data_IF_670016746173
#
_entry.id   IF_670016746173
#
_cell.length_a   1.000
_cell.length_b   1.000
_cell.length_c   1.000
_cell.angle_alpha   90.00
_cell.angle_beta   90.00
_cell.angle_gamma   90.00
#
_symmetry.space_group_name_H-M   'P 1'
#
loop_
_entity.id
_entity.type
_entity.pdbx_description
1 polymer ?
#
# COMPACT_ATOMS: atom_id res chain seq x y z
N UNK A 1 -9.85 -2.13 5.44
CA UNK A 1 -11.37 -2.67 4.82
C UNK A 1 -11.04 -4.85 5.34
N UNK A 2 -12.25 -4.94 5.25
CA UNK A 2 -12.46 -6.75 5.39
C UNK A 2 -12.56 -7.02 4.38
N UNK A 3 -11.56 -8.08 4.21
CA UNK A 3 -11.89 -9.20 2.88
C UNK A 3 -13.07 -9.18 1.87
N UNK A 4 -13.96 -8.95 3.46
CA UNK A 4 -15.55 -9.41 2.75
C UNK A 4 -15.86 -8.35 1.91
N UNK A 5 -15.51 -6.98 2.17
CA UNK A 5 -16.19 -5.93 1.64
C UNK A 5 -14.99 -5.53 0.31
N UNK A 6 -14.29 -6.08 -0.06
CA UNK A 6 -13.14 -5.53 -0.94
C UNK A 6 -13.81 -6.03 -2.48
N UNK A 7 -14.10 -4.91 -3.39
CA UNK A 7 -14.81 -5.00 -4.43
C UNK A 7 -13.87 -6.06 -5.40
N UNK A 8 -12.68 -5.80 -4.92
CA UNK A 8 -11.73 -6.16 -6.08
C UNK A 8 -11.95 -8.24 -5.72
N UNK A 9 -11.61 -7.80 -4.31
CA UNK A 9 -12.33 -9.63 -3.84
C UNK A 9 -13.02 -10.28 -4.39
N UNK A 10 -14.27 -9.47 -4.22
CA UNK A 10 -15.57 -10.38 -4.73
C UNK A 10 -15.48 -10.76 -6.20
N UNK A 11 -14.96 -9.60 -7.07
CA UNK A 11 -14.42 -9.63 -8.35
C UNK A 11 -14.17 -11.02 -8.77
N UNK A 12 -12.76 -11.26 -7.94
CA UNK A 12 -11.51 -11.79 -8.35
C UNK A 12 -12.55 -13.69 -7.87
N UNK A 13 -13.95 -13.73 -6.82
CA UNK A 13 -14.62 -14.92 -6.77
C UNK A 13 -16.02 -15.28 -7.48
N UNK A 14 -16.14 -14.48 -8.10
CA UNK A 14 -17.56 -14.10 -8.48
C UNK A 14 -17.36 -13.33 -9.88
N UNK A 15 -17.06 -13.68 -11.21
CA UNK A 15 -16.96 -12.65 -12.13
C UNK A 15 -18.33 -11.50 -12.96
N UNK A 16 -19.24 -12.08 -12.21
CA UNK A 16 -20.52 -11.50 -12.03
C UNK A 16 -20.37 -10.09 -11.17
N UNK A 17 -19.58 -9.91 -10.65
CA UNK A 17 -19.63 -8.46 -9.87
C UNK A 17 -18.30 -7.52 -10.54
N UNK A 18 -18.99 -6.35 -10.59
CA UNK A 18 -18.24 -5.33 -11.99
C UNK A 18 -17.23 -4.41 -10.15
N UNK A 19 -16.39 -3.58 -11.05
CA UNK A 19 -15.37 -2.43 -10.85
C UNK A 19 -16.35 -1.59 -10.32
N UNK A 20 -15.68 -0.65 -9.70
CA UNK A 20 -16.38 0.57 -9.65
C UNK A 20 -16.23 1.41 -10.74
N UNK A 21 -18.03 2.27 -11.07
CA UNK A 21 -17.93 2.76 -12.18
C UNK A 21 -17.00 3.71 -12.73
N UNK A 22 -16.67 4.85 -11.55
CA UNK A 22 -15.66 5.91 -11.77
C UNK A 22 -14.09 5.09 -12.70
N UNK A 23 -13.32 3.92 -12.27
CA UNK A 23 -12.67 3.12 -12.73
C UNK A 23 -12.23 3.10 -13.96
N UNK A 24 -10.78 3.23 -15.02
CA UNK A 24 -11.36 3.46 -16.18
C UNK A 24 -10.36 2.43 -17.03
N UNK A 25 -9.82 1.98 -17.99
CA UNK A 25 -9.31 0.77 -18.15
C UNK A 25 -7.62 1.26 -18.80
N UNK A 26 -7.64 2.92 -19.03
CA UNK A 26 -6.57 3.72 -19.22
C UNK A 26 -6.20 3.79 -17.85
N UNK A 27 -7.02 4.06 -16.81
CA UNK A 27 -6.17 3.89 -14.86
C UNK A 27 -5.64 2.13 -15.04
N UNK A 28 -6.15 1.57 -15.49
CA UNK A 28 -5.41 0.16 -15.26
C UNK A 28 -4.24 -0.37 -16.04
N UNK A 29 -4.35 0.16 -16.84
CA UNK A 29 -3.55 0.12 -17.97
C UNK A 29 -2.18 0.82 -17.42
N UNK A 30 -2.34 2.12 -17.00
CA UNK A 30 -0.99 2.90 -16.21
C UNK A 30 -0.78 2.41 -15.14
N UNK A 31 -1.16 1.25 -14.31
CA UNK A 31 -0.51 0.45 -13.58
C UNK A 31 0.31 -0.13 -13.46
N UNK A 32 0.44 -0.50 -14.94
CA UNK A 32 1.73 -1.81 -15.69
C UNK A 32 2.91 -0.86 -15.96
N UNK A 33 2.63 0.35 -15.99
CA UNK A 33 3.87 1.51 -17.10
C UNK A 33 4.97 1.50 -15.78
N UNK A 34 4.28 1.76 -14.62
CA UNK A 34 5.69 2.28 -13.57
C UNK A 34 4.85 2.07 -11.77
N UNK A 35 5.51 1.48 -11.11
CA UNK A 35 4.54 1.33 -9.86
C UNK A 35 4.92 2.98 -9.41
N UNK A 36 4.88 4.10 -9.69
CA UNK A 36 4.89 5.34 -9.43
C UNK A 36 3.23 5.70 -9.93
N UNK A 37 3.67 5.26 -11.16
CA UNK A 37 1.72 5.19 -11.65
C UNK A 37 0.68 4.47 -10.59
N UNK A 38 0.93 3.39 -10.44
CA UNK A 38 0.10 2.22 -9.77
C UNK A 38 -0.02 2.68 -8.29
N UNK A 39 0.56 3.65 -7.81
CA UNK A 39 0.82 4.42 -6.38
C UNK A 39 0.73 5.88 -6.02
N UNK A 40 0.03 6.25 -7.62
CA UNK A 40 -0.50 7.57 -7.86
C UNK A 40 -1.93 7.80 -8.23
N UNK A 41 -2.58 6.85 -8.52
CA UNK A 41 -4.27 6.66 -8.70
C UNK A 41 -4.56 6.27 -8.08
N UNK A 42 -6.32 6.68 -7.71
CA UNK A 42 -7.05 6.46 -6.75
C UNK A 42 -7.08 5.02 -6.38
N UNK A 43 -7.64 3.86 -7.39
CA UNK A 43 -7.53 2.77 -7.02
C UNK A 43 -6.34 1.58 -7.27
N UNK A 44 -5.20 2.55 -7.67
CA UNK A 44 -4.14 1.45 -7.63
C UNK A 44 -3.61 1.27 -6.49
N UNK A 45 -3.58 1.56 -5.10
CA UNK A 45 -3.20 1.20 -3.86
C UNK A 45 -3.87 0.44 -2.93
N UNK A 46 -5.42 0.55 -3.60
CA UNK A 46 -6.80 -0.44 -2.80
C UNK A 46 -6.22 -1.66 -3.48
N UNK A 47 -6.41 -1.77 -4.59
CA UNK A 47 -5.91 -3.18 -5.54
C UNK A 47 -4.62 -3.67 -5.15
N UNK A 48 -3.70 -3.15 -5.25
CA UNK A 48 -2.55 -3.79 -4.45
C UNK A 48 -2.17 -4.69 -3.43
N UNK A 49 -3.30 -2.89 -2.42
CA UNK A 49 -2.93 -3.85 -1.12
C UNK A 49 -3.99 -4.76 -0.95
N UNK A 50 -4.78 -5.17 -1.60
CA UNK A 50 -5.55 -6.46 -1.50
C UNK A 50 -5.08 -7.50 -2.44
N UNK A 51 -4.20 -7.57 -3.41
CA UNK A 51 -3.41 -8.15 -3.58
C UNK A 51 -1.77 -9.41 -2.42
N UNK A 52 -1.48 -8.00 -1.68
CA UNK A 52 -0.18 -8.11 -0.86
C UNK A 52 -1.08 -9.05 0.23
N UNK A 53 -2.05 -8.52 0.67
CA UNK A 53 -2.74 -9.14 1.90
C UNK A 53 -3.03 -10.52 1.31
N UNK A 54 -3.52 -11.24 -0.20
CA UNK A 54 -3.69 -12.41 -0.22
C UNK A 54 -2.26 -12.82 -0.24
N UNK A 55 -1.39 -12.25 -0.46
CA UNK A 55 -0.04 -13.26 -0.30
C UNK A 55 0.60 -12.84 1.11
N UNK A 56 -0.16 -12.42 2.27
CA UNK A 56 -0.33 -12.28 3.85
C UNK A 56 1.34 -11.72 3.88
N UNK A 57 1.60 -10.45 3.09
CA UNK A 57 2.82 -9.22 2.78
C UNK A 57 2.35 -8.08 2.64
N UNK A 58 1.40 -7.68 3.22
CA UNK A 58 0.53 -6.41 3.24
C UNK A 58 1.12 -5.51 4.27
N UNK A 59 2.23 -5.77 5.29
CA UNK A 59 2.67 -4.89 5.89
C UNK A 59 3.29 -3.91 4.99
N UNK A 60 4.36 -3.63 4.38
CA UNK A 60 4.79 -2.60 3.32
C UNK A 60 3.77 -2.05 3.22
N UNK A 61 2.53 -1.83 2.04
CA UNK A 61 1.65 -1.10 1.93
C UNK A 61 1.02 -0.54 3.19
N UNK A 62 0.58 -0.74 3.96
CA UNK A 62 0.07 -0.46 4.79
C UNK A 62 0.34 0.36 5.93
N UNK A 63 2.13 0.02 5.93
CA UNK A 63 3.05 1.24 6.09
C UNK A 63 3.24 2.51 5.59
N UNK A 64 3.24 2.22 4.54
CA UNK A 64 3.77 3.40 3.51
C UNK A 64 2.43 3.93 3.43
N UNK A 65 0.91 3.83 3.72
CA UNK A 65 -0.13 4.47 3.26
C UNK A 65 -0.46 5.25 4.69
N UNK A 66 -0.05 4.36 6.06
CA UNK A 66 0.17 4.97 7.06
C UNK A 66 1.27 6.23 7.22
N UNK A 67 2.28 6.10 6.41
CA UNK A 67 2.99 7.66 6.48
C UNK A 67 2.44 8.68 5.76
N UNK A 68 1.73 8.24 4.70
CA UNK A 68 1.09 9.10 4.06
C UNK A 68 -0.04 10.22 4.74
N UNK A 69 -0.87 9.48 5.70
CA UNK A 69 -1.50 10.30 6.76
C UNK A 69 -0.97 10.68 7.59
N UNK A 70 0.64 9.74 8.15
CA UNK A 70 1.32 10.55 9.15
C UNK A 70 1.61 11.85 9.17
N UNK A 71 1.97 12.24 7.29
CA UNK A 71 2.85 13.45 7.13
C UNK A 71 1.09 14.78 6.98
N UNK A 72 0.27 14.26 6.80
CA UNK A 72 -1.02 14.97 7.20
C UNK A 72 -0.90 15.79 8.33
N UNK A 73 -0.37 14.95 9.20
CA UNK A 73 -1.09 15.47 11.01
C UNK A 73 -0.35 17.45 10.60
N UNK A 74 -1.56 18.11 11.55
CA UNK A 74 -1.24 19.06 11.48
C UNK A 74 -0.51 19.67 13.55
N UNK A 75 -1.44 19.09 14.31
CA UNK A 75 -1.51 18.59 15.62
C UNK A 75 0.42 18.16 16.37
N UNK A 76 0.86 18.93 17.23
CA UNK A 76 2.04 18.11 17.39
C UNK A 76 1.88 17.32 18.39
N UNK A 77 0.41 17.50 18.88
CA UNK A 77 0.28 16.40 20.02
C UNK A 77 -0.30 15.14 19.26
N UNK A 78 -0.95 15.23 18.41
CA UNK A 78 -1.48 13.81 17.10
C UNK A 78 -0.52 13.40 16.64
N UNK A 79 0.24 14.36 16.16
CA UNK A 79 1.58 13.81 15.62
C UNK A 79 2.43 12.75 16.49
N UNK A 80 2.66 13.13 17.69
CA UNK A 80 3.45 12.51 18.60
C UNK A 80 2.93 10.94 19.06
N UNK A 81 1.53 11.44 19.06
CA UNK A 81 0.61 9.99 19.77
C UNK A 81 0.80 9.18 18.54
N UNK A 82 0.66 9.38 17.20
CA UNK A 82 0.43 8.66 15.94
C UNK A 82 1.77 8.18 15.87
N UNK A 83 2.95 9.15 15.84
CA UNK A 83 4.26 8.23 15.51
C UNK A 83 4.84 7.62 16.73
N UNK A 84 4.45 6.74 18.36
CA UNK A 84 4.35 6.35 19.23
C UNK A 84 3.95 4.73 18.70
N UNK A 85 2.57 4.96 17.75
CA UNK A 85 1.43 3.87 17.87
C UNK A 85 2.46 3.19 16.44
N UNK A 86 2.50 3.71 15.30
CA UNK A 86 3.47 3.25 14.32
C UNK A 86 5.06 2.64 14.33
N UNK A 87 5.53 3.07 15.43
CA UNK A 87 6.73 2.68 15.90
C UNK A 87 6.47 1.46 16.66
N UNK A 88 5.54 0.86 17.47
CA UNK A 88 4.60 -0.11 18.21
C UNK A 88 4.23 -1.19 17.39
N UNK A 89 3.49 -0.91 16.15
CA UNK A 89 2.95 -1.59 14.87
C UNK A 89 3.74 -2.11 14.09
N UNK A 90 5.24 -1.76 13.76
CA UNK A 90 5.70 -1.42 12.82
C UNK A 90 7.35 -1.23 12.43
N UNK A 91 8.21 -0.77 13.55
CA UNK A 91 9.56 -0.35 13.44
C UNK A 91 9.97 -1.43 14.75
N UNK A 92 9.36 -1.49 15.72
CA UNK A 92 10.18 -1.89 17.10
C UNK A 92 10.20 -3.94 16.64
N UNK A 93 11.40 -4.21 17.26
CA UNK A 93 11.61 -5.51 17.10
C UNK A 93 10.54 -6.40 17.18
N UNK A 94 10.48 -7.52 16.52
CA UNK A 94 8.75 -8.48 16.93
C UNK A 94 7.75 -7.82 16.79
N UNK A 95 7.72 -6.55 16.44
CA UNK A 95 5.99 -5.92 16.35
C UNK A 95 5.18 -6.78 15.27
N UNK A 96 3.67 -6.90 16.02
CA UNK A 96 2.88 -7.44 15.33
C UNK A 96 2.90 -7.48 13.15
N UNK A 97 3.49 -6.13 13.28
CA UNK A 97 3.26 -5.68 11.48
C UNK A 97 4.44 -5.43 11.17
N UNK A 98 5.68 -5.81 11.63
CA UNK A 98 7.11 -5.41 11.40
C UNK A 98 7.94 -5.24 10.24
N UNK A 99 8.42 -4.02 9.73
CA UNK A 99 8.56 -4.20 8.45
C UNK A 99 9.85 -4.53 8.47
N UNK A 100 10.34 -4.47 7.34
CA UNK A 100 11.96 -4.59 7.20
C UNK A 100 12.93 -3.95 6.73
N UNK A 101 13.95 -3.09 7.58
CA UNK A 101 14.43 -1.90 7.64
C UNK A 101 15.61 -2.26 8.23
N UNK A 102 16.89 -1.77 7.85
CA UNK A 102 18.25 -1.70 8.39
C UNK A 102 17.93 -1.21 10.02
N UNK A 103 18.72 -1.82 10.94
CA UNK A 103 19.24 -0.94 12.26
C UNK A 103 19.40 -0.05 12.28
N UNK A 104 20.61 1.20 11.16
CA UNK A 104 20.65 2.38 11.10
C UNK A 104 19.31 2.76 10.92
N UNK A 105 18.51 2.62 10.21
CA UNK A 105 17.30 3.38 10.31
C UNK A 105 16.33 3.34 11.27
N UNK A 106 15.99 1.91 11.97
CA UNK A 106 15.75 1.77 13.11
C UNK A 106 16.00 2.79 14.21
N UNK A 107 17.37 2.76 14.28
CA UNK A 107 18.04 3.99 15.38
C UNK A 107 17.42 5.65 15.48
N UNK A 108 17.88 5.54 14.14
CA UNK A 108 17.40 7.21 13.52
C UNK A 108 15.71 7.13 13.98
N UNK A 109 14.85 6.40 13.35
CA UNK A 109 13.35 6.17 14.06
C UNK A 109 13.31 6.50 16.23
N UNK A 110 14.17 5.68 16.39
CA UNK A 110 14.19 5.37 18.00
C UNK A 110 14.61 6.79 18.39
N UNK A 111 15.49 7.43 17.74
CA UNK A 111 16.28 9.12 18.53
C UNK A 111 15.32 9.66 18.07
N UNK A 112 14.68 9.76 16.74
CA UNK A 112 13.47 11.10 16.47
C UNK A 112 12.08 10.78 17.21
N UNK A 113 11.68 9.54 17.47
CA UNK A 113 10.32 8.99 18.09
C UNK A 113 10.14 10.20 19.42
N UNK A 114 10.85 10.80 20.34
CA UNK A 114 11.17 11.32 21.33
C UNK A 114 10.43 12.78 21.10
N UNK A 115 10.75 13.49 19.49
CA UNK A 115 10.35 14.72 19.31
C UNK A 115 10.32 14.48 17.64
N UNK A 116 9.16 13.87 17.29
CA UNK A 116 9.24 13.27 16.01
C UNK A 116 8.59 15.00 14.93
N UNK A 117 9.40 14.83 14.20
CA UNK A 117 8.51 15.94 12.55
C UNK A 117 8.09 14.88 11.92
N UNK A 118 7.19 15.67 10.98
CA UNK A 118 6.22 15.19 9.77
C UNK A 118 7.44 13.66 9.09
N UNK A 119 9.12 14.35 8.88
CA UNK A 119 9.99 13.53 8.15
C UNK A 119 9.96 11.87 9.31
N UNK A 120 9.94 11.96 10.17
CA UNK A 120 10.45 10.90 11.24
C UNK A 120 10.29 9.71 10.51
N UNK A 121 9.41 9.21 9.55
CA UNK A 121 9.68 8.13 8.94
C UNK A 121 9.60 8.22 7.52
N UNK A 122 10.11 9.33 6.94
CA UNK A 122 10.44 9.20 5.39
C UNK A 122 11.57 8.20 4.81
N UNK A 123 12.65 8.19 5.68
CA UNK A 123 13.87 6.84 5.06
C UNK A 123 13.08 5.86 5.17
N UNK A 124 12.26 4.74 6.10
CA UNK A 124 11.96 3.72 6.25
C UNK A 124 10.40 3.68 4.83
N UNK A 125 10.09 4.77 4.70
CA UNK A 125 9.15 4.75 3.98
C UNK A 125 9.28 4.33 2.26
N UNK A 126 10.57 5.23 2.33
CA UNK A 126 11.28 4.77 0.80
C UNK A 126 11.97 3.70 0.68
N UNK A 127 12.34 2.79 2.17
CA UNK A 127 12.97 1.36 1.87
C UNK A 127 12.25 0.51 1.29
N UNK A 128 10.92 0.64 2.04
CA UNK A 128 8.97 0.00 1.53
C UNK A 128 8.64 -0.15 0.25
N UNK A 129 8.98 1.43 0.01
CA UNK A 129 8.77 1.66 -1.01
C UNK A 129 9.21 0.50 -2.18
N UNK A 130 10.75 1.16 -2.15
CA UNK A 130 11.70 0.13 -2.81
C UNK A 130 11.39 -1.09 -3.08
N UNK A 131 11.54 -1.99 -1.87
CA UNK A 131 11.19 -3.40 -2.02
C UNK A 131 9.89 -3.70 -2.39
N UNK A 132 8.72 -3.17 -2.54
CA UNK A 132 6.90 -3.01 -3.08
C UNK A 132 7.57 -2.90 -4.74
N UNK A 133 8.46 -2.05 -5.11
CA UNK A 133 8.95 -1.67 -6.38
C UNK A 133 9.68 -2.85 -7.66
N UNK A 134 10.56 -3.87 -6.38
CA UNK A 134 11.09 -4.60 -6.91
C UNK A 134 11.13 -6.03 -7.07
N UNK A 135 10.12 -6.23 -5.90
CA UNK A 135 9.98 -7.65 -5.74
C UNK A 135 8.40 -8.04 -6.00
N UNK A 136 7.33 -7.10 -5.05
CA UNK A 136 6.10 -7.49 -5.12
C UNK A 136 4.99 -7.16 -6.40
N UNK A 137 5.82 -5.82 -7.16
CA UNK A 137 5.15 -5.22 -7.79
C UNK A 137 5.01 -5.81 -9.54
N UNK A 138 5.96 -6.74 -9.33
CA UNK A 138 6.33 -7.55 -10.83
C UNK A 138 5.22 -8.42 -10.85
N UNK A 139 5.45 -9.34 -9.43
CA UNK A 139 4.39 -10.32 -9.23
C UNK A 139 3.04 -9.91 -9.50
N UNK A 140 2.41 -8.77 -9.10
CA UNK A 140 1.50 -8.34 -9.27
C UNK A 140 0.49 -8.18 -10.73
N UNK A 141 1.93 -7.57 -11.42
CA UNK A 141 1.14 -7.40 -12.91
C UNK A 141 1.05 -8.76 -13.53
N UNK A 142 1.82 -9.99 -12.89
CA UNK A 142 1.66 -11.28 -13.71
C UNK A 142 0.32 -11.86 -12.79
N UNK A 143 -0.42 -11.36 -11.54
CA UNK A 143 -1.22 -11.64 -10.96
C UNK A 143 -2.49 -11.92 -11.97
N UNK A 144 -3.05 -13.47 -10.65
CA UNK A 144 -4.88 -13.80 -11.84
C UNK A 144 -5.29 -12.34 -11.15
N UNK A 145 -5.29 -11.71 -10.34
CA UNK A 145 -6.23 -10.30 -9.77
C UNK A 145 -5.84 -9.44 -10.62
N UNK A 146 -4.44 -8.99 -11.47
CA UNK A 146 -4.45 -7.96 -12.03
C UNK A 146 -5.01 -8.21 -13.68
N UNK A 147 -4.82 -9.45 -13.77
CA UNK A 147 -5.21 -10.26 -15.45
C UNK A 147 -6.63 -9.83 -15.41
N UNK A 148 -7.29 -10.33 -14.39
CA UNK A 148 -8.50 -10.48 -14.85
C UNK A 148 -9.46 -9.41 -14.37
N UNK A 149 -9.12 -8.21 -13.80
CA UNK A 149 -9.56 -6.77 -13.53
C UNK A 149 -8.92 -5.86 -15.43
N UNK A 150 -8.12 -6.38 -15.92
CA UNK A 150 -7.53 -5.73 -17.36
C UNK A 150 -8.86 -6.42 -18.52
N UNK A 151 -9.05 -7.70 -18.03
CA UNK A 151 -9.94 -8.14 -18.90
C UNK A 151 -11.18 -8.02 -18.79
N UNK A 152 -11.73 -7.56 -17.55
CA UNK A 152 -13.41 -7.31 -16.89
C UNK A 152 -12.74 -6.18 -17.84
N UNK A 153 -12.21 -4.63 -17.69
CA UNK A 153 -12.15 -3.29 -18.33
C UNK A 153 -12.57 -3.50 -19.37
N UNK A 154 -11.66 -4.28 -20.13
CA UNK A 154 -11.59 -4.75 -21.63
C UNK A 154 -12.65 -4.70 -22.42
N UNK A 155 -13.39 -6.10 -21.44
CA UNK A 155 -14.76 -6.71 -22.10
C UNK A 155 -15.90 -5.18 -21.97
N UNK A 156 -16.06 -4.34 -20.64
CA UNK A 156 -16.39 -2.97 -20.66
C UNK A 156 -16.36 -2.09 -21.96
N UNK A 157 -14.74 -1.85 -22.77
CA UNK A 157 -15.14 -1.13 -23.31
C UNK A 157 -14.77 -1.59 -25.21
N UNK A 158 -15.61 -2.85 -25.28
CA UNK A 158 -15.82 -3.37 -26.17
C UNK A 158 -16.95 -3.04 -26.99
N UNK A 159 -17.51 -1.67 -26.44
CA UNK A 159 -19.14 -1.69 -26.94
C UNK A 159 -19.19 -0.12 -27.39
#
# INVERSE_FOLDING_TARGET
MSRRNCWICKMCRDESKRPPSNLTLEEVLQWAQSFKNLMATKYGPVVYAAYLKMEHSDENIQFWMACETYKKIASRWSRISRAKKLYKIYIQPQSPREINIDSSTRQTIIKNIQEPTETCFEEAQKIVYMHMERDSYPRFLKSEMYQKLLKAMQSNNSF
#
